data_IF_454084762206
#
_entry.id   IF_454084762206
#
_cell.length_a   1.000
_cell.length_b   1.000
_cell.length_c   1.000
_cell.angle_alpha   90.00
_cell.angle_beta   90.00
_cell.angle_gamma   90.00
#
_symmetry.space_group_name_H-M   'P 1'
#
loop_
_entity.id
_entity.type
_entity.pdbx_description
1 polymer ?
#
# COMPACT_ATOMS: atom_id res chain seq x y z
N UNK A 1 -23.30 26.62 8.92
CA UNK A 1 -22.64 27.90 8.28
C UNK A 1 -21.68 28.25 9.45
N UNK A 2 -22.12 28.69 11.05
CA UNK A 2 -21.15 28.92 12.09
C UNK A 2 -19.47 28.31 11.64
N UNK A 3 -19.77 26.80 11.83
CA UNK A 3 -18.66 25.81 11.70
C UNK A 3 -17.99 26.15 10.50
N UNK A 4 -18.42 26.02 9.62
CA UNK A 4 -17.53 26.00 8.24
C UNK A 4 -17.41 27.52 7.83
N UNK A 5 -17.88 28.76 8.63
CA UNK A 5 -17.04 30.23 9.05
C UNK A 5 -15.67 30.26 9.79
N UNK A 6 -15.48 29.33 10.78
CA UNK A 6 -14.29 28.83 11.80
C UNK A 6 -13.90 27.69 11.07
N UNK A 7 -14.05 26.95 10.05
CA UNK A 7 -13.27 26.57 9.76
C UNK A 7 -11.36 26.58 8.83
N UNK A 8 -11.08 25.77 8.96
CA UNK A 8 -9.12 26.04 8.90
C UNK A 8 -9.80 26.73 7.27
N UNK A 9 -10.05 26.06 6.22
CA UNK A 9 -10.24 27.23 5.36
C UNK A 9 -11.32 26.98 4.72
N UNK A 10 -11.66 28.12 5.08
CA UNK A 10 -13.56 28.21 4.99
C UNK A 10 -14.49 28.17 3.62
N UNK A 11 -13.41 28.89 2.71
CA UNK A 11 -13.88 29.07 1.35
C UNK A 11 -14.08 27.51 0.82
N UNK A 12 -12.93 26.82 0.82
CA UNK A 12 -13.04 25.61 0.67
C UNK A 12 -13.58 24.60 0.98
N UNK A 13 -13.96 24.97 2.29
CA UNK A 13 -14.97 24.32 2.96
C UNK A 13 -16.31 24.51 2.27
N UNK A 14 -16.83 25.35 2.42
CA UNK A 14 -18.05 26.06 1.94
C UNK A 14 -18.54 25.07 0.39
N UNK A 15 -17.49 25.20 -0.64
CA UNK A 15 -17.50 25.24 -1.91
C UNK A 15 -17.83 23.69 -1.66
N UNK A 16 -16.92 22.84 -0.87
CA UNK A 16 -17.22 21.08 -0.71
C UNK A 16 -18.47 20.83 -0.15
N UNK A 17 -19.08 21.80 1.17
CA UNK A 17 -20.25 21.50 1.18
C UNK A 17 -21.73 21.83 0.29
N UNK A 18 -21.41 22.96 -0.47
CA UNK A 18 -22.29 23.02 -1.43
C UNK A 18 -21.85 21.71 -2.58
N UNK A 19 -21.09 21.27 -2.84
CA UNK A 19 -20.76 19.99 -3.46
C UNK A 19 -21.62 18.46 -3.30
N UNK A 20 -21.01 18.38 -1.57
CA UNK A 20 -21.94 17.75 -1.29
C UNK A 20 -23.02 17.54 -1.16
N UNK A 21 -24.18 18.83 -0.71
CA UNK A 21 -25.46 18.40 -0.48
C UNK A 21 -26.13 18.41 -1.94
N UNK A 22 -25.46 19.07 -3.18
CA UNK A 22 -25.59 19.02 -4.70
C UNK A 22 -25.74 17.73 -4.99
N UNK A 23 -25.41 16.89 -4.65
CA UNK A 23 -24.89 15.02 -5.02
C UNK A 23 -26.07 14.48 -3.90
N UNK A 24 -26.34 14.93 -3.31
CA UNK A 24 -27.80 14.24 -2.05
C UNK A 24 -29.27 14.80 -2.72
N UNK A 25 -29.64 13.67 -2.89
CA UNK A 25 -30.88 12.94 -3.34
C UNK A 25 -32.05 14.28 -2.08
N UNK A 26 -31.91 13.73 -1.18
CA UNK A 26 -32.30 14.47 -0.03
C UNK A 26 -31.10 14.90 1.06
N UNK A 27 -30.93 16.25 1.91
CA UNK A 27 -30.19 16.82 2.88
C UNK A 27 -31.02 16.28 4.09
N UNK A 28 -32.03 15.99 4.24
CA UNK A 28 -32.61 15.61 5.56
C UNK A 28 -31.91 14.89 6.46
N UNK A 29 -31.84 14.01 5.84
CA UNK A 29 -31.02 12.73 6.82
C UNK A 29 -29.59 13.28 7.29
N UNK A 30 -28.85 13.71 6.45
CA UNK A 30 -27.42 14.43 6.93
C UNK A 30 -27.61 15.42 8.29
N UNK A 31 -28.76 16.48 7.92
CA UNK A 31 -28.98 17.32 9.02
C UNK A 31 -29.15 16.40 9.80
N UNK A 32 -30.38 15.31 10.11
CA UNK A 32 -30.49 14.89 11.49
C UNK A 32 -29.77 14.63 11.98
N UNK A 33 -28.99 13.93 11.59
CA UNK A 33 -27.64 13.04 11.88
C UNK A 33 -26.44 13.89 12.20
N UNK A 34 -26.24 15.47 11.78
CA UNK A 34 -25.76 16.04 12.49
C UNK A 34 -26.19 17.09 13.51
N UNK A 35 -27.25 17.21 13.89
CA UNK A 35 -28.58 17.65 15.05
C UNK A 35 -28.33 16.67 16.06
N UNK A 36 -28.41 15.08 15.19
CA UNK A 36 -28.25 14.46 16.85
C UNK A 36 -27.08 14.00 17.28
N UNK A 37 -25.77 14.35 16.39
CA UNK A 37 -24.29 14.10 16.92
C UNK A 37 -23.35 15.60 16.26
N UNK A 38 -23.83 16.47 17.19
CA UNK A 38 -22.99 17.98 16.54
C UNK A 38 -21.64 18.17 16.86
N UNK A 39 -20.84 16.64 17.45
CA UNK A 39 -19.32 16.36 17.39
C UNK A 39 -19.24 15.54 16.18
N UNK A 40 -19.80 15.21 15.20
CA UNK A 40 -19.64 15.25 13.44
C UNK A 40 -19.25 16.09 12.66
N UNK A 41 -20.12 17.55 13.18
CA UNK A 41 -20.20 18.74 12.37
C UNK A 41 -18.39 19.29 12.07
N UNK A 42 -17.93 18.82 13.49
CA UNK A 42 -16.30 19.08 13.49
C UNK A 42 -15.48 18.62 12.46
N UNK A 43 -15.41 16.95 12.72
CA UNK A 43 -14.94 15.99 11.88
C UNK A 43 -15.21 15.97 10.78
N UNK A 44 -16.76 16.38 10.42
CA UNK A 44 -17.20 17.08 8.93
C UNK A 44 -16.34 17.63 8.32
N UNK A 45 -16.18 19.33 9.12
CA UNK A 45 -15.42 20.57 8.69
C UNK A 45 -14.03 19.77 8.50
N UNK A 46 -13.09 19.44 9.35
CA UNK A 46 -12.00 18.81 9.44
C UNK A 46 -11.80 18.10 7.59
N UNK A 47 -12.70 17.30 7.31
CA UNK A 47 -12.52 16.39 6.14
C UNK A 47 -12.77 17.15 4.92
N UNK A 48 -13.79 18.23 4.92
CA UNK A 48 -14.22 19.39 3.71
C UNK A 48 -12.86 20.12 3.67
N UNK A 49 -12.37 20.93 5.05
CA UNK A 49 -11.33 21.46 4.49
C UNK A 49 -10.21 21.18 4.02
N UNK A 50 -9.59 19.56 4.85
CA UNK A 50 -8.19 19.49 5.03
C UNK A 50 -7.70 17.91 4.05
N UNK A 51 -8.68 17.53 3.98
CA UNK A 51 -8.20 16.22 3.28
C UNK A 51 -9.15 16.03 2.06
N UNK A 52 -8.25 16.47 0.63
CA UNK A 52 -9.41 16.48 -0.70
C UNK A 52 -10.10 14.91 -1.12
N UNK A 53 -9.53 14.12 -0.63
CA UNK A 53 -9.40 12.70 -1.39
C UNK A 53 -11.04 12.12 -0.07
N UNK A 54 -10.84 12.54 0.97
CA UNK A 54 -11.90 11.85 1.75
C UNK A 54 -13.34 12.69 1.31
N UNK A 55 -12.91 14.18 1.32
CA UNK A 55 -14.27 15.51 1.08
C UNK A 55 -14.78 14.88 -0.70
N UNK A 56 -13.82 14.05 -1.36
CA UNK A 56 -14.11 13.88 -3.00
C UNK A 56 -15.35 12.14 -2.77
N UNK A 57 -14.65 11.61 -1.25
CA UNK A 57 -15.57 10.34 -1.60
C UNK A 57 -16.87 10.82 -0.86
N UNK A 58 -17.13 11.79 0.04
CA UNK A 58 -18.05 11.94 0.61
C UNK A 58 -19.29 12.49 -0.43
N UNK A 59 -18.57 13.60 -1.35
CA UNK A 59 -19.45 14.11 -2.41
C UNK A 59 -20.19 13.32 -3.14
N UNK A 60 -19.87 11.85 -3.21
CA UNK A 60 -20.09 10.58 -3.91
C UNK A 60 -21.14 9.50 -3.29
N UNK A 61 -20.62 9.41 -2.08
CA UNK A 61 -21.00 8.68 -0.77
C UNK A 61 -21.35 9.36 0.13
N UNK A 62 -22.23 10.06 0.71
CA UNK A 62 -22.86 10.57 1.84
C UNK A 62 -22.95 9.45 3.01
N UNK A 63 -23.36 8.36 2.63
CA UNK A 63 -23.34 7.04 3.83
C UNK A 63 -22.21 6.67 4.35
N UNK A 64 -21.26 7.57 4.12
CA UNK A 64 -19.23 7.07 4.32
C UNK A 64 -19.61 8.08 6.05
N UNK A 65 -20.79 8.70 6.01
CA UNK A 65 -20.92 9.41 7.84
C UNK A 65 -21.21 8.47 8.79
N UNK A 66 -21.94 7.87 8.53
CA UNK A 66 -22.60 6.63 9.01
C UNK A 66 -21.66 5.39 9.85
N UNK A 67 -20.46 4.98 9.40
CA UNK A 67 -19.83 4.27 10.27
C UNK A 67 -19.26 5.36 11.22
N UNK A 68 -19.26 6.57 11.55
CA UNK A 68 -18.25 7.76 12.51
C UNK A 68 -19.26 7.53 13.04
N UNK A 69 -20.28 7.36 13.41
CA UNK A 69 -21.65 7.72 14.33
C UNK A 69 -20.83 6.44 15.61
N UNK A 70 -20.30 5.66 15.43
CA UNK A 70 -20.07 4.68 16.30
C UNK A 70 -18.46 4.78 17.01
N UNK A 71 -18.22 4.31 18.25
CA UNK A 71 -17.31 4.60 18.93
C UNK A 71 -15.92 3.81 18.01
N UNK A 72 -16.35 2.80 17.66
CA UNK A 72 -15.38 1.67 17.26
C UNK A 72 -15.01 2.70 15.73
N UNK A 73 -15.73 3.14 15.14
CA UNK A 73 -14.63 4.46 14.46
C UNK A 73 -13.50 4.75 14.03
N UNK A 74 -12.94 4.90 15.28
CA UNK A 74 -11.64 5.35 15.91
C UNK A 74 -11.32 3.77 16.27
N UNK A 75 -11.63 2.90 16.25
CA UNK A 75 -10.54 1.43 16.40
C UNK A 75 -9.76 1.31 14.97
N UNK A 76 -8.83 0.40 15.11
CA UNK A 76 -7.97 0.09 14.32
C UNK A 76 -8.44 -0.94 13.34
N UNK A 77 -8.62 -2.09 12.34
CA UNK A 77 -9.38 -3.15 11.67
C UNK A 77 -8.56 -4.42 12.46
N UNK A 78 -9.46 -5.13 12.51
CA UNK A 78 -8.64 -6.16 12.98
C UNK A 78 -7.81 -7.19 11.97
N UNK A 79 -7.53 -8.57 12.64
CA UNK A 79 -6.82 -9.33 11.58
C UNK A 79 -7.92 -9.36 10.21
N UNK A 80 -6.61 -9.84 9.17
CA UNK A 80 -6.61 -10.32 8.22
C UNK A 80 -8.18 -11.43 8.24
N UNK A 81 -7.98 -12.24 8.77
CA UNK A 81 -9.13 -13.52 8.72
C UNK A 81 -10.34 -12.78 9.31
N UNK A 82 -10.52 -11.77 10.30
CA UNK A 82 -11.88 -10.81 10.40
C UNK A 82 -12.39 -10.14 9.35
N UNK A 83 -11.60 -9.40 8.73
CA UNK A 83 -11.22 -8.77 7.75
C UNK A 83 -12.46 -9.60 6.55
N UNK A 84 -11.28 -10.67 6.04
CA UNK A 84 -12.06 -11.34 5.04
C UNK A 84 -13.72 -11.81 5.50
N UNK A 85 -13.55 -12.06 6.72
CA UNK A 85 -15.14 -12.95 7.20
C UNK A 85 -16.30 -11.71 7.30
N UNK A 86 -15.53 -10.79 7.54
CA UNK A 86 -16.80 -9.83 7.06
C UNK A 86 -16.90 -9.25 5.20
N UNK A 87 -15.71 -9.35 5.01
CA UNK A 87 -15.92 -8.58 3.49
C UNK A 87 -16.66 -10.15 2.68
N UNK A 88 -16.61 -11.11 3.00
CA UNK A 88 -17.17 -11.97 1.89
C UNK A 88 -18.77 -12.56 2.64
N UNK A 89 -19.14 -11.71 3.65
CA UNK A 89 -20.73 -12.25 4.67
C UNK A 89 -21.58 -11.11 3.31
N UNK A 90 -22.05 -12.34 2.81
CA UNK A 90 -23.00 -11.99 1.33
C UNK A 90 -24.42 -12.75 1.43
N UNK A 91 -25.60 -12.28 0.68
CA UNK A 91 -26.64 -12.80 1.16
C UNK A 91 -26.52 -14.48 -0.05
N UNK A 92 -27.26 -15.12 0.15
CA UNK A 92 -26.96 -16.34 -0.52
C UNK A 92 -27.97 -16.19 -1.80
N UNK A 93 -26.96 -16.65 -2.73
CA UNK A 93 -27.40 -16.96 -4.11
C UNK A 93 -26.72 -15.04 -5.03
N UNK A 94 -25.87 -14.32 -4.25
CA UNK A 94 -25.57 -13.44 -4.66
C UNK A 94 -24.80 -13.11 -5.71
N UNK A 95 -24.52 -12.74 -7.23
CA UNK A 95 -23.87 -12.99 -8.25
C UNK A 95 -22.48 -12.67 -8.17
N UNK A 96 -21.51 -12.26 -8.67
CA UNK A 96 -20.50 -12.05 -9.20
C UNK A 96 -20.03 -10.73 -8.80
N UNK A 97 -21.01 -9.84 -9.28
CA UNK A 97 -20.89 -8.27 -9.46
C UNK A 97 -21.63 -7.82 -8.29
N UNK A 98 -22.42 -8.66 -7.61
CA UNK A 98 -23.03 -7.84 -6.31
C UNK A 98 -21.84 -8.16 -5.05
N UNK A 99 -20.69 -9.38 -5.34
CA UNK A 99 -19.78 -9.28 -4.80
C UNK A 99 -18.89 -8.57 -5.06
N UNK A 100 -18.46 -7.69 -6.13
CA UNK A 100 -17.60 -6.80 -6.57
C UNK A 100 -17.70 -5.35 -5.66
N UNK A 101 -19.05 -5.14 -5.84
CA UNK A 101 -19.61 -3.80 -5.13
C UNK A 101 -19.32 -4.01 -3.91
N UNK A 102 -20.01 -5.12 -2.69
CA UNK A 102 -20.10 -5.07 -1.15
C UNK A 102 -18.82 -5.38 -0.86
N UNK A 103 -17.99 -5.68 -1.48
CA UNK A 103 -16.44 -5.63 -0.94
C UNK A 103 -15.77 -4.22 -0.70
N UNK A 104 -16.29 -3.49 -2.19
CA UNK A 104 -15.65 -2.02 -2.53
C UNK A 104 -16.41 -0.93 -1.41
N UNK A 105 -17.56 -0.83 -1.49
CA UNK A 105 -18.43 -1.00 -0.26
C UNK A 105 -17.93 -0.58 1.12
N UNK A 106 -17.41 -1.99 1.61
CA UNK A 106 -16.86 -2.09 2.86
C UNK A 106 -15.38 -1.45 2.95
N UNK A 107 -14.52 -1.51 2.22
CA UNK A 107 -13.51 -1.49 2.03
C UNK A 107 -13.13 -0.09 1.92
N UNK A 108 -14.39 0.82 1.01
CA UNK A 108 -14.49 2.49 1.59
C UNK A 108 -14.32 3.26 2.14
N UNK A 109 -15.40 2.74 2.86
CA UNK A 109 -16.07 2.83 4.69
C UNK A 109 -15.00 2.26 5.59
N UNK A 110 -14.16 1.38 5.42
CA UNK A 110 -12.55 1.24 6.38
C UNK A 110 -11.56 2.11 6.07
N UNK A 111 -11.54 2.03 4.72
CA UNK A 111 -10.20 3.32 4.69
C UNK A 111 -10.88 4.45 4.63
N UNK A 112 -12.09 4.95 5.00
CA UNK A 112 -12.51 6.35 5.20
C UNK A 112 -12.18 6.36 6.86
N UNK A 113 -12.80 5.29 7.31
CA UNK A 113 -12.55 5.27 9.00
C UNK A 113 -11.08 5.82 9.48
N UNK A 114 -10.23 5.31 9.00
CA UNK A 114 -8.43 5.11 8.52
C UNK A 114 -7.96 6.58 8.20
N UNK A 115 -8.56 7.24 7.19
CA UNK A 115 -8.28 8.50 6.67
C UNK A 115 -8.89 9.56 7.62
N UNK A 116 -9.58 9.47 8.27
CA UNK A 116 -10.70 10.79 9.56
C UNK A 116 -9.43 10.44 10.94
N UNK A 117 -9.43 9.07 11.00
CA UNK A 117 -8.44 9.12 12.37
C UNK A 117 -6.85 9.48 11.86
N UNK A 118 -6.24 9.34 10.50
CA UNK A 118 -5.43 10.45 10.49
C UNK A 118 -5.64 12.02 11.01
N UNK A 119 -6.98 12.53 10.07
CA UNK A 119 -7.18 14.08 10.15
C UNK A 119 -6.73 14.33 11.80
N UNK A 120 -8.00 13.69 12.20
CA UNK A 120 -8.00 13.79 13.84
C UNK A 120 -6.62 13.34 14.76
N UNK A 121 -5.68 12.64 14.32
CA UNK A 121 -4.99 12.70 14.99
C UNK A 121 -4.55 11.19 16.39
N UNK A 122 -5.78 10.30 15.93
CA UNK A 122 -6.03 9.89 16.96
C UNK A 122 -5.08 8.05 16.67
N UNK A 123 -4.77 7.83 16.16
CA UNK A 123 -4.17 6.72 16.11
C UNK A 123 -2.20 6.79 14.81
N UNK A 124 -1.12 5.93 15.55
CA UNK A 124 -0.05 5.95 15.14
C UNK A 124 -0.33 5.99 13.87
N UNK A 125 0.22 7.15 12.84
CA UNK A 125 0.15 6.48 11.07
C UNK A 125 0.47 5.21 10.38
N UNK A 126 1.32 5.10 11.09
CA UNK A 126 2.48 3.74 10.85
C UNK A 126 0.99 2.78 11.35
N UNK A 127 0.56 2.69 12.10
CA UNK A 127 -0.86 1.44 12.30
C UNK A 127 -1.65 1.74 11.55
N UNK A 128 -1.81 2.90 11.27
CA UNK A 128 -2.98 2.86 9.79
C UNK A 128 -2.73 2.83 8.80
N UNK A 129 -1.38 2.91 8.25
CA UNK A 129 -0.71 2.06 6.90
C UNK A 129 -1.07 0.75 6.94
N UNK A 130 -0.53 0.26 8.29
CA UNK A 130 -0.63 -1.45 8.37
C UNK A 130 -2.47 -1.74 8.36
N UNK A 131 -2.94 -1.30 9.28
CA UNK A 131 -4.43 -1.44 8.93
C UNK A 131 -4.78 -1.32 7.11
N UNK A 132 -4.72 -0.40 6.67
CA UNK A 132 -4.92 -0.12 5.13
C UNK A 132 -4.49 -1.28 4.59
N UNK A 133 -3.02 -1.89 4.89
CA UNK A 133 -2.46 -3.04 4.08
C UNK A 133 -3.28 -4.33 4.39
N UNK A 134 -3.83 -4.54 5.44
CA UNK A 134 -4.58 -5.43 6.39
C UNK A 134 -6.11 -5.63 5.14
N UNK A 135 -6.77 -4.05 5.26
CA UNK A 135 -7.38 -4.05 4.37
C UNK A 135 -7.90 -4.82 2.69
N UNK A 136 -6.57 -4.42 2.19
CA UNK A 136 -5.82 -4.59 0.85
C UNK A 136 -5.81 -6.02 0.59
N UNK A 137 -5.30 -6.56 1.69
CA UNK A 137 -4.90 -8.19 1.79
C UNK A 137 -6.21 -8.33 1.91
N UNK A 138 -6.76 -8.24 2.57
CA UNK A 138 -8.63 -9.41 2.97
C UNK A 138 -9.42 -9.36 1.68
N UNK A 139 -9.06 -7.55 1.12
CA UNK A 139 -9.83 -7.41 0.00
C UNK A 139 -9.75 -7.83 -1.29
N UNK A 140 -8.37 -8.80 -1.64
CA UNK A 140 -7.88 -9.07 -2.65
C UNK A 140 -7.88 -10.75 -2.61
N UNK A 141 -7.84 -11.07 -1.07
CA UNK A 141 -8.27 -12.65 -0.85
C UNK A 141 -9.39 -12.60 -1.14
N UNK A 142 -10.73 -11.93 -0.98
CA UNK A 142 -12.29 -12.34 -1.41
C UNK A 142 -12.28 -12.25 -2.67
N UNK A 143 -11.68 -11.11 -3.66
CA UNK A 143 -12.30 -10.74 -4.97
C UNK A 143 -11.49 -11.86 -5.50
N UNK A 144 -10.26 -12.18 -5.51
CA UNK A 144 -9.31 -13.29 -6.65
C UNK A 144 -10.02 -14.45 -5.74
N UNK A 145 -10.98 -15.01 -4.74
CA UNK A 145 -11.38 -16.05 -4.54
C UNK A 145 -12.87 -16.12 -5.25
N UNK A 146 -13.31 -15.08 -5.57
CA UNK A 146 -14.70 -14.88 -6.38
C UNK A 146 -14.59 -14.88 -7.28
N UNK A 147 -12.90 -14.33 -8.23
CA UNK A 147 -13.07 -14.25 -9.27
C UNK A 147 -12.87 -15.54 -10.26
N UNK A 148 -11.89 -16.61 -9.02
CA UNK A 148 -11.37 -18.12 -9.22
C UNK A 148 -12.78 -18.97 -9.73
N UNK A 149 -13.82 -18.47 -8.36
CA UNK A 149 -14.84 -19.56 -8.44
C UNK A 149 -15.81 -19.47 -10.12
N UNK A 150 -15.82 -18.19 -10.41
CA UNK A 150 -16.37 -18.04 -11.53
C UNK A 150 -15.79 -17.95 -12.31
N UNK A 151 -14.61 -18.00 -12.57
CA UNK A 151 -13.78 -18.43 -13.71
C UNK A 151 -13.74 -20.17 -13.81
N UNK A 152 -14.15 -20.64 -12.76
CA UNK A 152 -14.34 -22.32 -12.72
C UNK A 152 -15.18 -22.89 -13.45
N UNK A 153 -16.31 -22.10 -13.28
CA UNK A 153 -17.55 -22.28 -13.85
C UNK A 153 -17.45 -22.72 -14.89
N UNK A 154 -16.91 -21.99 -16.00
CA UNK A 154 -16.49 -22.32 -17.45
C UNK A 154 -15.89 -23.23 -17.39
N UNK A 155 -14.45 -22.86 -17.08
CA UNK A 155 -13.53 -23.57 -17.56
C UNK A 155 -13.30 -25.13 -16.47
N UNK A 156 -13.75 -25.09 -15.43
CA UNK A 156 -13.10 -26.13 -14.84
C UNK A 156 -11.37 -25.33 -13.57
N UNK A 157 -11.21 -26.41 -12.81
CA UNK A 157 -9.67 -26.05 -12.46
C UNK A 157 -8.93 -26.80 -13.18
N UNK A 158 -7.16 -26.73 -13.19
CA UNK A 158 -6.26 -27.15 -13.55
C UNK A 158 -5.74 -28.47 -12.07
N UNK A 159 -6.06 -29.93 -12.54
CA UNK A 159 -5.94 -30.51 -11.82
C UNK A 159 -4.42 -30.57 -10.55
N UNK A 160 -4.15 -30.13 -9.64
CA UNK A 160 -3.32 -30.24 -8.71
C UNK A 160 -2.37 -29.06 -9.08
N UNK A 161 -3.13 -28.01 -9.45
CA UNK A 161 -2.28 -26.47 -9.60
C UNK A 161 -3.65 -25.43 -9.07
N UNK A 162 -2.57 -24.41 -8.40
CA UNK A 162 -3.46 -23.10 -7.94
C UNK A 162 -2.61 -21.67 -8.26
N UNK A 163 -3.29 -20.73 -8.07
CA UNK A 163 -3.02 -19.55 -8.32
C UNK A 163 -2.30 -19.17 -7.20
N UNK A 164 -1.33 -18.61 -7.00
CA UNK A 164 -0.29 -17.66 -6.21
C UNK A 164 -0.14 -16.22 -6.29
N UNK A 165 -0.47 -15.62 -5.41
CA UNK A 165 -0.44 -14.06 -5.28
C UNK A 165 0.67 -13.31 -4.20
N UNK A 166 2.19 -12.57 -5.07
CA UNK A 166 3.03 -11.81 -4.60
C UNK A 166 2.43 -10.30 -4.08
N UNK A 167 2.01 -10.09 -2.98
CA UNK A 167 2.81 -8.51 -3.30
C UNK A 167 4.11 -7.99 -2.58
N UNK A 168 3.96 -6.81 -3.65
CA UNK A 168 5.97 -6.08 -3.72
C UNK A 168 5.82 -5.29 -2.72
N UNK A 169 7.08 -4.35 -3.00
CA UNK A 169 6.84 -2.85 -2.36
C UNK A 169 6.10 -2.36 -0.87
N UNK A 170 5.75 -1.47 -0.69
CA UNK A 170 4.57 -1.64 0.08
C UNK A 170 3.60 -2.20 0.90
N UNK A 171 3.02 -2.86 0.08
CA UNK A 171 2.07 -3.69 -0.23
C UNK A 171 2.90 -5.01 0.40
N UNK A 172 3.56 -5.39 0.07
CA UNK A 172 4.06 -6.47 0.13
C UNK A 172 4.82 -6.79 1.48
N UNK A 173 5.65 -5.23 1.84
CA UNK A 173 5.88 -5.29 3.11
C UNK A 173 5.01 -4.68 4.31
N UNK A 174 3.50 -5.05 4.28
CA UNK A 174 2.62 -4.63 4.90
C UNK A 174 2.04 -3.67 5.55
N UNK A 175 2.29 -1.96 4.37
CA UNK A 175 2.43 -1.03 5.30
C UNK A 175 1.94 0.03 3.54
N UNK A 176 0.38 0.44 4.09
CA UNK A 176 0.14 1.35 2.48
C UNK A 176 0.11 2.88 3.31
N UNK A 177 -0.15 3.54 2.20
CA UNK A 177 -0.77 5.01 2.53
C UNK A 177 -2.13 4.94 1.45
N UNK A 178 -3.04 6.03 1.73
CA UNK A 178 -4.02 6.54 0.89
C UNK A 178 -4.32 6.46 -0.52
N UNK A 179 -3.43 6.54 -0.76
CA UNK A 179 -2.57 6.59 -2.61
C UNK A 179 -1.98 5.37 -2.79
N UNK A 180 -1.78 4.47 -2.34
CA UNK A 180 -1.08 3.32 -2.46
C UNK A 180 -1.90 2.54 -3.77
N UNK A 181 -0.81 2.04 -4.56
CA UNK A 181 -0.90 1.27 -5.75
C UNK A 181 -0.55 -0.81 -5.26
N UNK A 182 -1.36 -1.29 -5.59
CA UNK A 182 -1.16 -2.86 -5.01
C UNK A 182 -0.08 -3.58 -6.20
N UNK A 183 1.35 -3.32 -5.89
CA UNK A 183 2.47 -3.63 -6.21
C UNK A 183 2.32 -5.71 -6.32
N UNK A 184 1.58 -5.94 -7.58
CA UNK A 184 1.86 -7.42 -7.14
C UNK A 184 1.85 -8.95 -8.64
N UNK A 185 2.50 -9.61 -8.27
CA UNK A 185 2.85 -10.64 -9.31
C UNK A 185 2.01 -12.22 -8.97
N UNK A 186 1.55 -12.41 -10.01
CA UNK A 186 0.64 -13.62 -10.12
C UNK A 186 1.11 -14.72 -10.74
N UNK A 187 1.21 -16.20 -9.93
CA UNK A 187 1.95 -17.07 -10.03
C UNK A 187 1.20 -18.49 -10.09
N UNK A 188 1.42 -19.52 -10.83
CA UNK A 188 0.80 -20.58 -10.70
C UNK A 188 1.64 -21.80 -10.51
N UNK A 189 1.19 -22.74 -9.72
CA UNK A 189 1.75 -24.29 -9.38
C UNK A 189 1.40 -25.13 -10.31
N UNK A 190 2.05 -26.52 -10.01
CA UNK A 190 1.55 -27.69 -10.89
C UNK A 190 2.19 -27.90 -12.44
N UNK A 191 1.90 -28.56 -13.19
CA UNK A 191 2.28 -28.35 -14.09
C UNK A 191 1.62 -27.50 -15.70
N UNK A 192 2.47 -26.89 -16.49
CA UNK A 192 2.02 -25.75 -17.13
C UNK A 192 1.75 -26.36 -18.18
N UNK A 193 2.03 -27.53 -18.63
CA UNK A 193 1.42 -28.36 -19.86
C UNK A 193 -0.49 -28.83 -19.36
N UNK A 194 -0.41 -29.19 -18.05
CA UNK A 194 -1.68 -29.31 -17.80
C UNK A 194 -3.10 -28.81 -18.57
N UNK A 195 -4.17 -29.58 -18.91
CA UNK A 195 -5.45 -28.64 -19.23
C UNK A 195 -6.43 -28.87 -17.75
N UNK A 196 -7.27 -27.82 -18.18
CA UNK A 196 -8.46 -27.46 -16.75
C UNK A 196 -9.51 -28.83 -17.53
N UNK A 197 -10.45 -28.99 -17.01
CA UNK A 197 -11.35 -29.82 -16.86
C UNK A 197 -12.91 -29.40 -16.57
N UNK A 198 -13.29 -28.44 -17.05
CA UNK A 198 -14.38 -27.84 -17.42
C UNK A 198 -15.33 -28.20 -18.55
N UNK A 199 -16.38 -27.56 -19.03
CA UNK A 199 -16.76 -27.78 -20.23
C UNK A 199 -16.00 -26.95 -21.40
N UNK A 200 -15.06 -26.39 -20.85
CA UNK A 200 -14.45 -25.46 -22.06
C UNK A 200 -12.92 -25.32 -21.86
N UNK A 201 -12.32 -26.21 -21.79
CA UNK A 201 -10.83 -26.81 -21.41
C UNK A 201 -9.85 -25.69 -21.88
N UNK A 202 -8.86 -25.32 -20.95
CA UNK A 202 -7.57 -24.41 -21.42
C UNK A 202 -6.57 -25.08 -21.00
N UNK A 203 -5.11 -24.90 -21.27
CA UNK A 203 -3.93 -25.42 -20.83
C UNK A 203 -3.81 -24.46 -19.76
N UNK A 204 -2.98 -24.87 -18.68
CA UNK A 204 -2.76 -24.04 -17.62
C UNK A 204 -2.06 -22.91 -17.71
N UNK A 205 -0.72 -22.43 -18.57
CA UNK A 205 -0.37 -21.27 -18.78
C UNK A 205 -1.47 -19.95 -19.16
N UNK A 206 -2.68 -20.96 -20.16
CA UNK A 206 -3.77 -19.74 -20.65
C UNK A 206 -4.84 -19.55 -20.02
N UNK A 207 -5.17 -20.57 -18.72
CA UNK A 207 -6.16 -20.54 -17.64
C UNK A 207 -5.36 -19.47 -16.68
N UNK A 208 -4.60 -19.67 -16.54
CA UNK A 208 -4.06 -18.66 -15.26
C UNK A 208 -3.51 -16.97 -15.56
N UNK A 209 -3.04 -17.17 -17.26
CA UNK A 209 -2.71 -15.60 -17.81
C UNK A 209 -4.36 -15.02 -18.06
N UNK A 210 -5.71 -15.84 -18.34
CA UNK A 210 -6.86 -15.19 -18.01
C UNK A 210 -6.78 -15.00 -16.71
N UNK A 211 -7.15 -15.88 -15.90
CA UNK A 211 -7.84 -15.75 -14.31
C UNK A 211 -6.83 -14.01 -14.18
N UNK A 212 -5.73 -14.48 -13.78
CA UNK A 212 -5.40 -13.25 -13.56
C UNK A 212 -5.37 -12.12 -13.80
N UNK A 213 -5.77 -11.71 -15.47
CA UNK A 213 -6.54 -10.51 -15.71
C UNK A 213 -7.85 -10.44 -15.08
N UNK A 214 -8.34 -11.46 -14.77
CA UNK A 214 -9.76 -11.14 -14.23
C UNK A 214 -9.52 -10.67 -12.26
N UNK A 215 -8.70 -11.27 -11.95
CA UNK A 215 -8.04 -11.12 -10.60
C UNK A 215 -8.01 -9.51 -10.67
N UNK A 216 -6.98 -8.88 -11.31
CA UNK A 216 -6.59 -7.51 -11.17
C UNK A 216 -7.89 -7.03 -11.93
N UNK A 217 -8.94 -7.12 -12.78
CA UNK A 217 -10.39 -6.36 -13.12
C UNK A 217 -11.01 -6.87 -11.87
N UNK A 218 -10.99 -7.30 -10.92
CA UNK A 218 -11.93 -7.74 -9.60
C UNK A 218 -11.48 -6.62 -8.55
N UNK A 219 -9.94 -5.98 -9.04
CA UNK A 219 -9.53 -5.19 -7.72
C UNK A 219 -9.45 -3.44 -8.60
N UNK A 220 -9.20 -3.40 -9.69
CA UNK A 220 -9.15 -2.15 -10.85
C UNK A 220 -10.50 -1.84 -11.57
N UNK A 221 -11.27 -2.69 -11.91
CA UNK A 221 -11.91 -2.06 -13.09
C UNK A 221 -13.29 -1.31 -11.97
N UNK A 222 -13.60 0.04 -12.25
CA UNK A 222 -14.64 0.62 -11.76
C UNK A 222 -16.08 -0.17 -11.88
N UNK A 223 -16.48 -0.30 -10.72
CA UNK A 223 -18.46 -0.54 -10.85
C UNK A 223 -19.22 0.26 -10.05
N UNK A 224 -20.41 0.56 -10.18
CA UNK A 224 -20.98 1.46 -9.44
C UNK A 224 -20.60 1.71 -8.26
N UNK A 225 -19.51 1.26 -7.85
CA UNK A 225 -19.12 2.06 -6.00
C UNK A 225 -17.87 2.81 -6.78
N UNK A 226 -17.39 2.49 -7.82
CA UNK A 226 -16.08 3.23 -8.32
C UNK A 226 -15.16 1.93 -8.46
N UNK A 227 -13.99 2.32 -8.56
CA UNK A 227 -12.64 1.43 -8.55
C UNK A 227 -11.88 1.42 -7.02
N UNK A 228 -11.44 0.29 -7.20
CA UNK A 228 -11.02 -0.10 -5.26
C UNK A 228 -9.56 0.02 -5.59
N UNK A 229 -8.49 0.09 -5.95
CA UNK A 229 -7.28 0.03 -6.22
C UNK A 229 -6.74 -0.08 -7.80
N UNK A 230 -6.06 0.67 -7.55
CA UNK A 230 -4.66 0.56 -8.66
C UNK A 230 -3.82 -0.49 -8.38
N UNK A 231 -3.44 -1.48 -9.53
CA UNK A 231 -2.85 -2.53 -9.30
C UNK A 231 -1.66 -2.50 -10.42
N UNK A 232 -0.45 -2.55 -10.06
CA UNK A 232 1.10 -2.75 -10.53
C UNK A 232 1.05 -3.98 -10.84
N UNK A 233 1.25 -4.39 -11.98
CA UNK A 233 2.34 -5.94 -12.43
C UNK A 233 3.67 -5.95 -12.75
N UNK A 234 3.75 -4.18 -13.04
CA UNK A 234 5.07 -4.57 -13.79
C UNK A 234 6.90 -4.91 -13.34
N UNK A 235 6.47 -5.13 -11.84
CA UNK A 235 7.73 -6.50 -11.28
C UNK A 235 7.69 -7.73 -11.57
N UNK A 236 6.92 -8.10 -12.35
CA UNK A 236 6.53 -9.85 -12.55
C UNK A 236 7.92 -10.00 -13.63
N UNK A 237 8.26 -11.31 -13.77
CA UNK A 237 9.30 -11.68 -14.77
C UNK A 237 9.55 -10.99 -16.03
N UNK A 238 10.24 -10.50 -16.29
CA UNK A 238 10.22 -10.01 -17.89
C UNK A 238 9.60 -8.36 -18.25
N UNK A 239 8.73 -7.68 -17.02
CA UNK A 239 8.41 -7.12 -17.41
C UNK A 239 6.78 -6.88 -17.93
N UNK A 240 6.12 -5.90 -18.77
CA UNK A 240 5.06 -5.70 -19.49
C UNK A 240 5.36 -6.67 -20.51
N UNK A 241 6.80 -7.17 -21.14
CA UNK A 241 6.43 -8.26 -22.22
C UNK A 241 6.41 -9.47 -21.57
N UNK A 242 6.20 -9.85 -20.30
CA UNK A 242 6.62 -10.93 -19.72
C UNK A 242 5.04 -11.45 -19.63
N UNK A 243 4.43 -12.78 -19.59
CA UNK A 243 3.00 -13.58 -18.93
C UNK A 243 2.20 -12.83 -18.16
N UNK A 244 1.05 -12.44 -18.19
CA UNK A 244 0.65 -11.44 -17.17
C UNK A 244 0.46 -12.49 -15.46
N UNK A 245 0.85 -14.16 -15.81
CA UNK A 245 1.22 -14.97 -14.77
C UNK A 245 2.13 -16.14 -15.06
N UNK A 246 2.76 -16.25 -13.84
CA UNK A 246 4.05 -17.13 -14.59
C UNK A 246 4.12 -18.42 -13.48
N UNK A 247 4.91 -19.68 -14.36
CA UNK A 247 4.58 -20.65 -13.86
C UNK A 247 5.70 -20.73 -12.81
N UNK A 248 5.14 -21.24 -11.66
CA UNK A 248 6.61 -21.39 -10.52
C UNK A 248 7.99 -22.08 -10.88
N UNK A 249 8.06 -22.56 -11.70
CA UNK A 249 9.22 -23.23 -12.46
C UNK A 249 9.80 -22.19 -13.11
N UNK A 250 9.16 -21.41 -13.83
CA UNK A 250 9.64 -19.79 -14.90
C UNK A 250 10.14 -19.12 -13.93
N UNK A 251 9.24 -18.57 -12.68
CA UNK A 251 10.04 -17.70 -11.75
C UNK A 251 10.77 -18.53 -11.26
N UNK A 252 11.50 -19.25 -10.54
CA UNK A 252 12.45 -19.89 -10.36
C UNK A 252 13.66 -19.53 -11.38
N UNK A 253 13.31 -20.10 -12.61
CA UNK A 253 14.30 -19.94 -13.48
C UNK A 253 15.09 -18.45 -13.46
N UNK A 254 14.15 -17.53 -14.45
CA UNK A 254 14.01 -15.89 -14.16
C UNK A 254 15.09 -15.44 -13.67
N UNK A 255 14.24 -16.05 -12.14
CA UNK A 255 14.83 -15.31 -10.17
C UNK A 255 16.68 -15.93 -10.53
N UNK A 256 17.19 -16.65 -10.87
CA UNK A 256 18.08 -17.55 -11.06
C UNK A 256 18.76 -17.20 -11.64
N UNK A 257 18.24 -16.77 -13.35
CA UNK A 257 19.07 -16.57 -14.47
C UNK A 257 19.38 -15.00 -15.13
N UNK A 258 17.87 -14.97 -15.25
CA UNK A 258 17.85 -13.37 -15.91
C UNK A 258 17.60 -11.96 -15.02
N UNK A 259 17.36 -12.33 -13.67
CA UNK A 259 16.93 -11.17 -13.21
C UNK A 259 18.12 -10.58 -12.50
N UNK A 260 17.43 -8.87 -12.63
CA UNK A 260 18.91 -8.13 -12.08
C UNK A 260 18.49 -7.74 -10.67
N UNK A 261 20.07 -7.73 -10.16
CA UNK A 261 19.86 -6.79 -9.22
C UNK A 261 19.14 -5.89 -8.24
N UNK A 262 18.15 -5.42 -8.86
CA UNK A 262 17.05 -4.75 -8.38
C UNK A 262 16.00 -5.11 -8.32
N UNK A 263 15.67 -6.03 -9.29
CA UNK A 263 14.58 -7.03 -8.82
C UNK A 263 14.80 -7.87 -7.89
N UNK A 264 16.09 -8.46 -7.23
CA UNK A 264 16.39 -9.16 -6.52
C UNK A 264 16.04 -8.66 -4.82
N UNK A 265 16.68 -7.22 -5.03
CA UNK A 265 15.88 -5.75 -4.41
C UNK A 265 14.41 -5.46 -4.14
N UNK A 266 13.74 -5.59 -5.07
CA UNK A 266 12.26 -5.29 -4.97
C UNK A 266 11.49 -6.98 -4.67
N UNK A 267 12.21 -7.75 -4.43
CA UNK A 267 12.07 -9.32 -4.31
C UNK A 267 12.70 -9.50 -2.56
N UNK A 268 12.82 -8.46 -2.03
CA UNK A 268 13.26 -8.02 -0.39
C UNK A 268 12.05 -7.96 0.24
N UNK A 269 10.99 -7.46 -0.17
CA UNK A 269 9.51 -6.85 0.05
C UNK A 269 8.71 -7.91 0.07
N UNK A 270 8.88 -8.88 -1.00
CA UNK A 270 7.86 -9.80 -1.59
C UNK A 270 7.33 -10.42 -0.12
N UNK A 271 5.99 -10.41 -0.47
CA UNK A 271 5.42 -11.87 0.72
C UNK A 271 4.19 -12.41 0.06
N UNK A 272 3.73 -13.53 0.19
CA UNK A 272 2.96 -14.58 -0.21
C UNK A 272 1.42 -14.09 0.54
N UNK A 273 0.43 -13.83 -0.35
CA UNK A 273 -0.78 -13.04 -0.03
C UNK A 273 -2.06 -14.28 -0.04
N UNK A 274 -1.86 -14.93 -1.28
CA UNK A 274 -3.09 -15.56 -1.79
C UNK A 274 -2.44 -16.97 -2.38
N UNK A 275 -2.31 -18.66 -1.53
CA UNK A 275 -2.03 -19.54 -2.06
C UNK A 275 -2.34 -20.90 -0.89
N UNK A 276 -2.19 -21.51 -0.90
CA UNK A 276 -2.25 -22.94 -0.20
C UNK A 276 -0.83 -22.94 0.78
N UNK A 277 -1.04 -23.65 1.85
CA UNK A 277 0.28 -23.35 2.85
C UNK A 277 1.38 -24.29 2.31
N UNK A 278 0.89 -25.42 1.33
CA UNK A 278 2.52 -25.88 0.55
C UNK A 278 2.91 -24.83 -0.48
N UNK A 279 2.32 -23.91 -1.16
CA UNK A 279 1.82 -22.92 -2.49
C UNK A 279 2.99 -21.94 -2.14
N UNK A 280 2.73 -21.51 -1.33
CA UNK A 280 3.06 -20.38 0.06
C UNK A 280 4.83 -21.19 0.03
N UNK A 281 4.92 -21.83 0.46
CA UNK A 281 6.39 -22.38 1.69
C UNK A 281 6.92 -22.31 0.32
N UNK A 282 6.56 -23.09 -0.48
CA UNK A 282 7.50 -23.45 -1.96
C UNK A 282 7.54 -22.30 -2.65
N UNK A 283 7.32 -21.41 -3.02
CA UNK A 283 7.50 -19.81 -3.47
C UNK A 283 8.65 -19.20 -2.14
N UNK A 284 8.18 -19.36 -0.85
CA UNK A 284 9.08 -18.72 0.15
C UNK A 284 10.34 -18.82 0.06
N UNK A 285 10.62 -20.18 -0.36
CA UNK A 285 11.94 -21.36 -0.60
C UNK A 285 12.28 -20.85 -1.71
N UNK A 286 12.01 -20.69 -2.99
CA UNK A 286 12.79 -19.62 -4.54
C UNK A 286 13.14 -18.27 -3.72
N UNK A 287 12.09 -17.47 -3.33
CA UNK A 287 12.81 -16.10 -2.83
C UNK A 287 13.86 -16.32 -2.09
N UNK A 288 13.89 -17.28 -0.72
CA UNK A 288 15.08 -16.98 -0.02
C UNK A 288 16.11 -17.82 -0.17
N UNK A 289 16.14 -18.51 -1.32
CA UNK A 289 17.11 -18.80 -2.11
C UNK A 289 17.95 -17.97 -3.12
N UNK A 290 17.03 -17.15 -3.63
CA UNK A 290 17.54 -15.76 -4.53
C UNK A 290 18.13 -15.12 -3.51
N UNK A 291 17.49 -14.90 -2.43
CA UNK A 291 17.92 -13.77 -1.88
C UNK A 291 19.18 -13.47 -0.86
N UNK A 292 19.37 -15.23 -0.96
CA UNK A 292 21.13 -15.85 0.58
C UNK A 292 21.60 -15.93 -0.79
N UNK A 293 21.45 -15.74 -2.21
CA UNK A 293 22.74 -16.32 -3.31
C UNK A 293 23.78 -15.14 -2.75
N UNK A 294 25.05 -15.91 -2.86
CA UNK A 294 26.77 -15.62 -2.55
C UNK A 294 26.76 -14.91 -3.97
N UNK A 295 27.30 -12.84 -2.99
CA UNK A 295 27.21 -11.90 -4.05
C UNK A 295 28.96 -11.44 -4.25
N UNK A 296 29.54 -11.26 -5.04
CA UNK A 296 30.60 -10.03 -5.13
C UNK A 296 30.31 -8.89 -4.42
N UNK A 297 31.00 -8.33 -3.30
CA UNK A 297 30.21 -6.91 -3.05
C UNK A 297 30.52 -6.05 -3.65
N UNK A 298 31.75 -5.76 -4.59
CA UNK A 298 31.76 -4.97 -5.03
C UNK A 298 31.00 -4.66 -6.05
N UNK A 299 30.67 -5.36 -6.92
CA UNK A 299 29.65 -5.59 -8.19
C UNK A 299 28.44 -5.40 -7.19
N UNK A 300 27.73 -5.68 -6.31
CA UNK A 300 26.51 -5.57 -5.54
C UNK A 300 26.41 -4.21 -5.45
N UNK A 301 27.22 -3.47 -4.68
CA UNK A 301 27.45 -2.40 -4.48
C UNK A 301 27.68 -1.20 -5.86
N UNK A 302 27.92 -1.46 -6.55
CA UNK A 302 28.58 -0.78 -8.06
C UNK A 302 26.53 -0.58 -8.95
N UNK A 303 26.35 -2.06 -8.86
CA UNK A 303 24.65 -2.03 -9.37
C UNK A 303 23.59 -1.50 -8.88
N UNK A 304 23.87 -1.09 -7.07
CA UNK A 304 23.26 -0.48 -6.49
C UNK A 304 22.83 0.56 -6.65
N UNK A 305 24.26 1.06 -6.61
CA UNK A 305 24.52 3.31 -6.54
C UNK A 305 24.32 3.46 -8.16
N UNK A 306 24.53 2.70 -9.16
CA UNK A 306 24.04 2.54 -10.76
C UNK A 306 22.19 3.20 -10.30
N UNK A 307 21.81 1.62 -10.13
CA UNK A 307 20.67 1.82 -10.09
C UNK A 307 19.96 2.97 -9.51
N UNK A 308 20.32 3.14 -8.00
CA UNK A 308 19.96 4.86 -7.47
C UNK A 308 19.69 5.45 -8.54
N UNK A 309 21.33 6.13 -9.09
CA UNK A 309 21.58 7.45 -10.05
C UNK A 309 20.55 7.30 -10.48
N UNK A 310 19.86 5.97 -11.42
CA UNK A 310 19.44 5.98 -12.57
C UNK A 310 18.09 6.65 -12.41
N UNK A 311 17.71 5.77 -11.12
CA UNK A 311 15.99 5.91 -10.62
C UNK A 311 16.09 7.88 -10.40
N UNK A 312 17.09 8.32 -9.59
CA UNK A 312 16.92 9.96 -8.73
C UNK A 312 16.88 10.41 -10.37
N UNK A 313 17.89 10.87 -11.20
CA UNK A 313 17.53 11.19 -12.58
C UNK A 313 16.02 11.11 -13.17
N UNK A 314 15.16 10.42 -13.11
CA UNK A 314 14.10 9.78 -13.75
C UNK A 314 12.57 10.35 -12.86
N UNK A 315 12.95 10.14 -11.30
CA UNK A 315 12.08 10.38 -10.96
C UNK A 315 12.14 11.46 -9.49
N UNK A 316 12.69 12.59 -9.80
CA UNK A 316 13.43 13.63 -8.67
C UNK A 316 12.11 13.96 -7.97
N UNK A 317 12.40 14.64 -6.53
CA UNK A 317 11.21 14.69 -5.79
C UNK A 317 10.22 15.70 -6.25
N UNK A 318 8.97 15.63 -5.35
CA UNK A 318 7.49 15.98 -6.72
C UNK A 318 7.21 17.76 -5.34
N UNK A 319 8.52 17.69 -4.63
CA UNK A 319 8.29 18.86 -3.65
C UNK A 319 8.68 18.92 -2.49
N UNK A 320 9.23 20.06 -1.66
CA UNK A 320 10.05 20.44 -0.28
C UNK A 320 9.41 19.41 0.28
N UNK A 321 8.19 18.33 0.69
CA UNK A 321 7.63 17.72 1.90
C UNK A 321 7.54 15.65 0.79
N UNK A 322 8.65 15.80 -0.25
CA UNK A 322 8.73 14.03 -0.44
C UNK A 322 9.76 14.06 -0.17
N UNK A 323 9.25 13.18 1.53
CA UNK A 323 10.30 12.47 2.25
C UNK A 323 10.62 10.96 1.43
N UNK A 324 10.16 10.65 0.21
CA UNK A 324 10.05 9.69 -0.21
C UNK A 324 11.06 9.58 -0.88
N UNK A 325 11.18 10.47 -2.37
CA UNK A 325 11.67 10.74 -3.24
C UNK A 325 13.43 11.77 -3.00
N UNK A 326 13.18 12.19 -2.06
CA UNK A 326 14.23 13.26 -1.61
C UNK A 326 15.41 12.28 -1.36
N UNK A 327 16.40 12.95 -1.27
CA UNK A 327 17.84 12.67 -1.05
C UNK A 327 17.48 12.74 0.81
N UNK A 328 18.47 11.62 1.15
CA UNK A 328 18.16 10.91 2.85
C UNK A 328 16.72 10.35 2.81
N UNK A 329 16.38 10.43 1.72
CA UNK A 329 14.45 9.67 2.03
C UNK A 329 14.11 8.32 2.19
N UNK A 330 13.01 7.72 2.07
CA UNK A 330 13.04 6.88 2.34
C UNK A 330 13.40 5.85 1.11
N UNK A 331 13.37 5.92 -0.13
CA UNK A 331 14.06 5.51 -1.10
C UNK A 331 15.48 5.27 -0.88
N UNK A 332 16.53 5.69 -0.24
CA UNK A 332 17.62 6.16 0.15
C UNK A 332 18.23 4.94 1.16
N UNK A 333 16.84 5.13 2.28
CA UNK A 333 16.51 4.15 3.10
C UNK A 333 16.65 2.54 2.56
N UNK A 334 15.86 2.64 1.93
CA UNK A 334 15.21 1.07 1.16
C UNK A 334 16.14 0.29 0.83
N UNK A 335 17.19 1.24 -0.01
CA UNK A 335 18.28 1.02 -0.68
C UNK A 335 19.28 0.49 -0.09
N UNK A 336 20.09 0.84 1.19
CA UNK A 336 20.83 0.89 1.85
C UNK A 336 20.20 -0.31 3.06
N UNK A 337 19.11 -0.58 2.70
CA UNK A 337 18.63 -1.82 3.69
C UNK A 337 18.39 -3.25 3.05
N UNK A 338 18.14 -2.81 1.81
CA UNK A 338 17.83 -3.90 0.68
C UNK A 338 19.69 -4.17 0.37
N UNK A 339 20.49 -3.67 -0.06
CA UNK A 339 22.13 -4.06 -0.39
C UNK A 339 22.51 -4.50 1.10
N UNK A 340 22.26 -4.51 2.38
CA UNK A 340 22.66 -5.09 3.55
C UNK A 340 22.03 -6.23 3.27
N UNK A 341 21.00 -6.36 2.97
CA UNK A 341 19.68 -7.67 3.05
C UNK A 341 20.72 -8.99 1.78
N UNK A 342 20.90 -8.52 0.79
CA UNK A 342 21.21 -8.66 -0.52
C UNK A 342 23.28 -9.24 0.21
N UNK A 343 23.67 -8.59 0.58
CA UNK A 343 25.16 -8.71 0.67
C UNK A 343 25.62 -9.43 2.02
N UNK A 344 24.60 -9.89 3.03
CA UNK A 344 24.78 -10.38 4.27
C UNK A 344 23.62 -11.49 4.34
N UNK A 345 22.67 -11.87 3.43
CA UNK A 345 21.87 -12.56 3.39
C UNK A 345 20.73 -12.57 4.91
N UNK A 346 21.17 -11.87 5.74
CA UNK A 346 20.27 -11.53 7.07
C UNK A 346 19.16 -10.57 6.76
N UNK A 347 18.40 -10.43 7.88
CA UNK A 347 17.57 -9.56 8.23
C UNK A 347 15.98 -9.91 7.04
N UNK A 348 16.12 -10.63 6.93
CA UNK A 348 15.16 -11.01 4.99
C UNK A 348 13.88 -11.31 5.75
N UNK A 349 13.30 -10.16 6.42
CA UNK A 349 12.16 -10.00 6.24
C UNK A 349 11.10 -9.16 5.45
N UNK A 350 9.94 -9.15 4.71
CA UNK A 350 9.08 -8.35 4.03
C UNK A 350 8.91 -6.70 4.60
N UNK A 351 8.86 -6.53 6.00
CA UNK A 351 8.76 -5.59 6.82
C UNK A 351 10.24 -4.70 6.98
N UNK A 352 10.02 -3.22 6.76
CA UNK A 352 10.78 -2.32 6.67
C UNK A 352 12.02 -1.99 8.03
N UNK A 353 10.94 -1.61 8.92
CA UNK A 353 10.93 -1.49 10.13
C UNK A 353 11.41 -2.80 11.25
N UNK A 354 10.93 -3.94 10.29
CA UNK A 354 11.68 -5.46 10.76
C UNK A 354 12.96 -5.47 10.91
N UNK A 355 12.98 -5.38 9.14
CA UNK A 355 14.25 -5.74 8.40
C UNK A 355 15.58 -5.05 9.45
N UNK A 356 15.30 -3.47 9.10
CA UNK A 356 16.24 -2.58 9.46
C UNK A 356 16.55 -2.83 11.16
N UNK A 357 15.44 -3.87 12.33
CA UNK A 357 15.64 -4.17 13.51
C UNK A 357 16.58 -5.35 13.63
N UNK A 358 16.49 -6.11 12.31
CA UNK A 358 17.17 -7.03 12.25
C UNK A 358 18.80 -7.22 11.97
N UNK A 359 18.75 -6.12 11.08
CA UNK A 359 20.38 -6.40 10.61
C UNK A 359 20.61 -5.00 11.75
N UNK A 360 20.21 -4.06 12.40
CA UNK A 360 20.90 -3.49 13.89
C UNK A 360 21.24 -4.76 14.53
N UNK A 361 20.43 -5.44 14.87
CA UNK A 361 20.67 -6.31 15.69
C UNK A 361 22.42 -6.99 15.04
N UNK A 362 22.55 -7.50 13.89
CA UNK A 362 23.86 -7.62 13.41
C UNK A 362 24.56 -6.70 13.06
N UNK A 363 24.49 -6.14 13.65
CA UNK A 363 26.01 -4.67 13.49
C UNK A 363 26.08 -4.42 11.79
N UNK A 364 24.66 -4.37 10.93
CA UNK A 364 24.68 -4.49 9.60
C UNK A 364 24.24 -2.31 9.25
N UNK A 365 23.55 -2.23 10.41
CA UNK A 365 22.79 -0.77 10.08
C UNK A 365 23.05 -0.33 11.44
N UNK A 366 22.66 0.92 11.50
CA UNK A 366 23.11 1.46 12.46
C UNK A 366 21.64 1.76 13.25
N UNK A 367 21.75 1.41 14.45
CA UNK A 367 19.92 1.13 15.44
C UNK A 367 19.80 2.48 15.60
N UNK A 368 19.78 3.67 15.07
CA UNK A 368 18.92 4.66 15.08
C UNK A 368 18.66 4.95 13.23
N UNK A 369 18.74 4.13 12.31
CA UNK A 369 17.88 4.10 11.43
C UNK A 369 16.18 3.57 11.61
N UNK A 370 16.34 3.05 12.79
CA UNK A 370 15.16 2.31 12.70
C UNK A 370 13.97 3.46 13.44
N UNK A 371 14.28 4.47 14.53
CA UNK A 371 13.61 6.26 14.62
C UNK A 371 13.81 6.59 13.04
N UNK A 372 14.66 7.21 12.30
CA UNK A 372 14.74 7.74 10.76
C UNK A 372 13.25 7.32 10.14
N UNK A 373 13.19 6.06 9.79
CA UNK A 373 12.29 5.31 9.48
C UNK A 373 11.13 5.41 9.73
N UNK A 374 10.68 5.13 11.27
CA UNK A 374 8.94 6.13 11.43
C UNK A 374 9.23 7.24 11.47
N UNK A 375 9.81 7.77 11.34
CA UNK A 375 9.54 9.19 11.45
C UNK A 375 9.16 9.91 10.01
N UNK A 376 9.88 8.98 8.91
CA UNK A 376 9.63 9.35 7.59
C UNK A 376 8.30 8.47 7.18
N UNK A 377 8.06 7.67 7.86
CA UNK A 377 7.12 6.82 6.95
C UNK A 377 5.63 7.63 7.94
N UNK A 378 5.75 7.76 9.07
CA UNK A 378 4.64 8.07 9.75
C UNK A 378 3.84 9.87 8.87
N UNK A 379 5.28 10.41 8.49
CA UNK A 379 4.81 11.71 7.37
C UNK A 379 4.15 11.24 6.25
N UNK A 380 5.08 10.33 5.55
CA UNK A 380 4.84 9.74 4.09
C UNK A 380 2.96 9.41 4.49
N UNK A 381 2.79 8.26 5.55
CA UNK A 381 1.24 8.20 5.38
C UNK A 381 0.21 9.29 5.64
N UNK A 382 0.51 9.82 6.63
CA UNK A 382 -0.13 11.40 7.23
C UNK A 382 0.04 12.27 5.51
N UNK A 383 0.82 12.78 5.09
CA UNK A 383 1.01 13.35 4.02
C UNK A 383 0.31 13.62 2.73
N UNK A 384 0.22 11.98 2.54
CA UNK A 384 -0.51 10.85 1.20
C UNK A 384 -1.89 11.83 1.35
N UNK A 385 -2.33 11.94 2.85
CA UNK A 385 -3.86 12.08 2.50
C UNK A 385 -3.73 13.77 2.75
N UNK A 386 -3.32 14.88 3.50
CA UNK A 386 -3.33 15.80 3.67
C UNK A 386 -2.51 16.77 2.79
N UNK A 387 -1.43 16.09 2.43
CA UNK A 387 -0.21 17.28 1.60
C UNK A 387 -0.36 16.35 0.16
N UNK A 388 -1.32 15.31 -0.71
CA UNK A 388 -1.04 15.03 -1.95
C UNK A 388 0.25 15.19 -3.08
N UNK A 389 0.04 16.33 -3.05
CA UNK A 389 0.89 16.91 -4.22
C UNK A 389 2.77 17.32 -3.46
N UNK A 390 2.52 17.14 -2.01
CA UNK A 390 4.00 17.00 -1.62
C UNK A 390 4.35 18.57 -2.05
N UNK A 391 3.53 19.89 -1.73
CA UNK A 391 3.62 21.22 -1.11
C UNK A 391 4.03 21.42 0.02
N UNK A 392 4.08 22.31 0.23
CA UNK A 392 3.88 23.06 1.73
C UNK A 392 2.46 23.25 2.08
N UNK A 393 1.41 22.58 2.72
CA UNK A 393 0.65 22.71 2.77
C UNK A 393 -0.06 24.27 3.67
N UNK A 394 -1.47 24.42 3.68
CA UNK A 394 -1.89 25.55 4.32
C UNK A 394 -1.51 25.33 5.84
N UNK A 395 -1.84 26.63 6.83
CA UNK A 395 -1.58 26.03 7.94
C UNK A 395 -2.06 25.33 8.87
N UNK A 396 -3.35 24.98 8.77
CA UNK A 396 -3.99 24.25 9.17
C UNK A 396 -4.39 22.65 8.82
N UNK A 397 -3.59 22.11 7.50
CA UNK A 397 -2.98 21.35 7.17
C UNK A 397 -2.24 20.65 7.70
N UNK A 398 -0.70 21.88 8.31
CA UNK A 398 0.51 21.66 8.98
C UNK A 398 -0.33 21.23 10.32
N UNK A 399 -0.57 22.02 10.74
CA UNK A 399 -1.29 21.32 12.29
C UNK A 399 -1.97 19.73 12.28
N UNK A 400 -3.03 19.71 11.40
CA UNK A 400 -3.10 18.18 11.72
C UNK A 400 -2.19 17.07 11.07
N UNK A 401 -0.85 17.30 10.10
CA UNK A 401 0.14 16.36 9.82
C UNK A 401 1.01 16.54 11.30
N UNK A 402 1.02 17.64 12.03
CA UNK A 402 1.99 17.72 13.38
C UNK A 402 1.36 17.04 14.19
N UNK A 403 0.07 17.01 14.50
CA UNK A 403 -0.89 15.65 15.34
C UNK A 403 -0.80 14.78 15.08
N UNK A 404 -0.68 14.35 13.66
CA UNK A 404 -0.79 13.03 13.28
C UNK A 404 0.65 12.19 13.76
N UNK A 405 1.78 12.67 13.38
CA UNK A 405 3.00 12.53 13.55
C UNK A 405 3.42 13.04 14.79
N UNK A 406 3.07 13.38 15.95
CA UNK A 406 2.75 13.09 17.23
C UNK A 406 3.91 14.20 18.14
N UNK A 407 4.36 15.43 17.30
CA UNK A 407 4.90 16.63 17.54
C UNK A 407 4.07 17.63 17.87
N UNK A 408 4.95 19.13 19.00
CA UNK A 408 4.19 19.91 19.29
C UNK A 408 3.87 20.98 18.23
N UNK A 409 5.08 21.25 17.29
CA UNK A 409 4.36 22.29 16.40
C UNK A 409 5.30 22.13 15.23
N UNK A 410 5.08 22.36 13.79
CA UNK A 410 5.43 22.29 12.35
C UNK A 410 7.36 22.52 12.33
N UNK A 411 7.87 23.14 13.75
CA UNK A 411 9.31 23.36 13.56
C UNK A 411 9.69 22.28 14.01
N UNK A 412 9.50 21.83 15.49
CA UNK A 412 9.71 20.46 15.47
C UNK A 412 9.75 19.16 14.99
N UNK A 413 8.67 19.57 13.99
CA UNK A 413 8.38 18.19 13.01
C UNK A 413 9.53 18.35 11.60
N UNK A 414 9.68 19.87 11.03
CA UNK A 414 10.40 19.79 10.20
C UNK A 414 12.39 19.50 10.95
N UNK A 415 12.13 19.71 12.10
CA UNK A 415 13.70 19.37 12.81
C UNK A 415 13.97 17.73 12.60
N UNK A 416 13.03 16.93 13.03
CA UNK A 416 12.96 15.47 13.28
C UNK A 416 12.77 14.65 11.85
N UNK A 417 12.11 15.21 10.60
CA UNK A 417 12.43 14.86 9.08
C UNK A 417 13.70 15.43 8.63
N UNK A 418 14.34 16.49 8.87
CA UNK A 418 16.10 16.91 8.34
C UNK A 418 16.41 15.59 8.89
N UNK A 419 16.09 15.24 10.48
CA UNK A 419 17.60 14.95 11.67
C UNK A 419 17.07 13.24 11.06
N UNK A 420 16.24 12.66 10.76
CA UNK A 420 15.81 11.52 9.97
C UNK A 420 16.93 11.62 8.79
N UNK A 421 16.47 12.57 7.92
CA UNK A 421 16.96 12.12 6.85
C UNK A 421 19.02 12.46 6.69
N UNK A 422 19.30 13.16 7.95
CA UNK A 422 21.00 13.33 7.79
C UNK A 422 21.33 11.84 8.47
N UNK A 423 20.32 11.14 9.02
CA UNK A 423 20.88 10.19 9.61
C UNK A 423 21.50 9.20 8.68
N UNK A 424 19.83 8.72 7.63
CA UNK A 424 19.49 7.98 6.25
C UNK A 424 21.34 8.48 5.48
N UNK A 425 21.53 9.75 5.26
CA UNK A 425 22.35 10.25 4.83
C UNK A 425 24.10 9.91 5.15
N UNK A 426 23.97 9.69 6.66
CA UNK A 426 25.05 9.54 6.96
C UNK A 426 25.33 7.85 7.11
N UNK A 427 24.46 6.97 7.43
CA UNK A 427 24.05 5.53 6.70
C UNK A 427 24.98 5.35 5.35
N UNK A 428 24.21 6.01 4.48
CA UNK A 428 24.61 5.59 3.26
C UNK A 428 25.56 5.82 2.59
N UNK A 429 26.34 7.25 3.68
CA UNK A 429 27.85 7.51 3.57
C UNK A 429 28.81 6.42 3.68
N UNK A 430 28.50 5.76 5.72
CA UNK A 430 28.93 4.97 5.75
C UNK A 430 29.08 3.35 5.02
N UNK A 431 28.36 2.77 4.85
CA UNK A 431 27.84 2.17 3.71
C UNK A 431 28.83 1.74 2.16
N UNK A 432 28.48 3.45 2.15
CA UNK A 432 28.76 3.29 0.42
C UNK A 432 30.13 4.41 0.24
N UNK A 433 30.87 5.27 1.19
CA UNK A 433 31.99 5.98 0.75
C UNK A 433 31.12 7.20 -0.18
N UNK A 434 29.93 7.96 -0.25
CA UNK A 434 29.40 8.36 -1.17
C UNK A 434 28.56 9.56 -0.45
N UNK A 435 28.54 10.92 -0.62
CA UNK A 435 27.82 11.55 -0.59
C UNK A 435 26.56 11.89 -0.70
N UNK A 436 25.43 11.68 0.13
CA UNK A 436 24.03 12.56 -0.53
C UNK A 436 24.25 13.62 -0.20
N UNK A 437 23.52 14.55 -1.33
CA UNK A 437 23.45 15.82 -1.29
C UNK A 437 22.14 16.11 -0.65
N UNK A 438 22.12 16.38 0.56
CA UNK A 438 21.02 17.18 1.02
C UNK A 438 20.88 18.14 1.33
N UNK A 439 19.91 18.67 1.23
CA UNK A 439 19.54 20.52 1.41
C UNK A 439 19.82 20.65 3.18
N UNK A 440 20.94 21.16 3.78
CA UNK A 440 20.87 21.70 4.94
C UNK A 440 19.76 22.79 5.64
N UNK A 441 18.98 22.25 6.85
CA UNK A 441 18.14 23.09 7.26
C UNK A 441 18.72 24.81 7.25
#
# INVERSE_FOLDING_TARGET
MAALAQAPEPERAVLRWEQLLGNLPSAINLFRLLEARPALLGVLVNILSLAPPLADALARRADLLDPLIDASAFELPGDVDSLVANFARLEPGSDYERVLDTVRRRVSEARFRLGVQLIEGVNDPIAIGQGLARIAEAASLVLTRAASEEFAQRHGTIPGSEMVVLGLGRFGGGILTHASDLDLIYLFTGDFQAESDGERPLGATLYYNRLSKRAIAALSVPTAEGALYEVDTRLRPSGEQGPPAASLESFRQYQGEDAWTWEHMALCRARVLIGSPEARLAVEHEIARVLTRPRDPEVLRGEVLEMRTRMAGHKPAKGPLDVKLARGGLVDLEFLVHHAQLASGRGLVPDLGHAIAALATHGLLPEDLGPAHDTLTRFLVAARLLAPDSQLPVPAARLALVRACGYGDWSELETALAGARSCVAQAWRDAFGEELEIETP
#
